data_IF_612765109675
#
_entry.id   IF_612765109675
#
_cell.length_a   1.000
_cell.length_b   1.000
_cell.length_c   1.000
_cell.angle_alpha   90.00
_cell.angle_beta   90.00
_cell.angle_gamma   90.00
#
_symmetry.space_group_name_H-M   'P 1'
#
loop_
_entity.id
_entity.type
_entity.pdbx_description
1 polymer ?
#
# COMPACT_ATOMS: atom_id res chain seq x y z
N UNK A 1 21.38 -2.56 -0.96
CA UNK A 1 21.91 -2.04 0.29
C UNK A 1 21.75 -0.60 0.18
N UNK A 2 20.63 -0.14 0.76
CA UNK A 2 20.23 1.05 0.97
C UNK A 2 19.76 1.32 2.34
N UNK A 3 20.34 1.69 3.20
CA UNK A 3 20.24 2.35 4.39
C UNK A 3 19.98 3.46 4.90
N UNK A 4 18.84 2.88 6.20
CA UNK A 4 18.17 3.74 6.69
C UNK A 4 18.54 5.09 6.37
N UNK A 5 17.65 6.18 6.44
CA UNK A 5 17.00 7.30 6.97
C UNK A 5 15.57 7.58 7.39
N UNK A 6 15.25 6.92 8.05
CA UNK A 6 14.29 5.97 8.89
C UNK A 6 13.68 7.41 9.56
N UNK A 7 13.90 8.93 9.59
CA UNK A 7 13.55 9.90 10.11
C UNK A 7 13.10 10.49 9.11
N UNK A 8 11.19 10.58 9.48
CA UNK A 8 10.85 11.46 8.48
C UNK A 8 10.59 13.25 9.08
N UNK A 9 11.18 14.19 8.87
CA UNK A 9 11.41 15.54 9.68
C UNK A 9 9.92 15.48 9.98
N UNK A 10 9.39 16.06 10.89
CA UNK A 10 8.35 16.40 11.88
C UNK A 10 7.66 17.51 10.50
N UNK A 11 6.39 17.36 10.15
CA UNK A 11 5.50 18.22 9.15
C UNK A 11 5.47 17.68 7.74
N UNK A 12 6.53 16.01 7.55
CA UNK A 12 6.97 15.84 6.34
C UNK A 12 5.79 14.80 6.61
N UNK A 13 5.36 13.93 5.35
CA UNK A 13 4.76 12.46 4.66
C UNK A 13 5.69 11.99 3.94
N UNK A 14 5.94 10.69 4.21
CA UNK A 14 7.03 10.16 3.33
C UNK A 14 5.77 9.11 2.46
N UNK A 15 5.68 9.07 0.99
CA UNK A 15 5.20 8.27 0.16
C UNK A 15 6.08 7.15 -0.83
N UNK A 16 5.68 5.83 -0.77
CA UNK A 16 5.94 5.74 -1.71
C UNK A 16 6.11 5.74 -3.52
N UNK A 17 6.90 5.45 -4.25
CA UNK A 17 6.65 5.49 -5.38
C UNK A 17 5.08 5.42 -6.27
N UNK A 18 4.21 4.42 -6.06
CA UNK A 18 2.93 3.98 -6.28
C UNK A 18 2.05 4.88 -5.47
N UNK A 19 2.01 5.27 -4.06
CA UNK A 19 1.14 5.86 -3.58
C UNK A 19 1.65 7.32 -4.28
N UNK A 20 2.55 8.14 -4.23
CA UNK A 20 2.90 9.20 -4.80
C UNK A 20 2.23 9.38 -6.34
N UNK A 21 2.03 8.87 -6.82
CA UNK A 21 1.22 8.72 -8.33
C UNK A 21 0.13 8.93 -8.10
N UNK A 22 -0.89 8.22 -7.56
CA UNK A 22 -2.36 7.94 -6.70
C UNK A 22 -3.11 8.95 -6.49
N UNK A 23 -1.53 9.66 -5.41
CA UNK A 23 -2.26 11.05 -4.84
C UNK A 23 -1.61 12.55 -5.75
N UNK A 24 -1.15 12.28 -7.24
CA UNK A 24 -0.81 12.89 -7.67
C UNK A 24 0.64 13.80 -6.92
N UNK A 25 1.13 13.75 -6.02
CA UNK A 25 2.00 14.43 -5.61
C UNK A 25 3.47 14.54 -6.01
N UNK A 26 4.28 15.61 -6.19
CA UNK A 26 5.93 15.42 -5.90
C UNK A 26 6.67 15.81 -4.83
N UNK A 27 7.73 15.25 -4.72
CA UNK A 27 9.02 15.62 -3.32
C UNK A 27 8.24 17.30 -2.74
N UNK A 28 7.85 17.41 -1.73
CA UNK A 28 7.95 18.66 -1.35
C UNK A 28 6.85 19.45 -1.59
N UNK A 29 6.10 18.82 -2.29
CA UNK A 29 4.75 19.33 -2.45
C UNK A 29 3.67 19.72 -0.99
N UNK A 30 3.13 20.49 -1.28
CA UNK A 30 2.26 20.61 0.01
C UNK A 30 0.86 19.95 -0.20
N UNK A 31 0.49 19.28 0.69
CA UNK A 31 -0.54 18.37 1.46
C UNK A 31 -1.38 18.53 2.23
N UNK A 32 -2.62 18.28 2.23
CA UNK A 32 -3.27 18.84 3.37
C UNK A 32 -3.44 17.51 3.88
N UNK A 33 -3.62 16.99 5.25
CA UNK A 33 -3.97 15.85 5.52
C UNK A 33 -4.89 16.01 6.74
N UNK A 34 -5.90 14.80 7.21
CA UNK A 34 -7.02 15.09 7.87
C UNK A 34 -6.73 14.01 8.67
N UNK A 35 -7.16 13.37 9.91
CA UNK A 35 -7.22 12.28 10.61
C UNK A 35 -8.38 11.52 10.20
N UNK A 36 -8.44 10.47 9.70
CA UNK A 36 -9.34 9.56 9.19
C UNK A 36 -9.71 8.75 10.64
N UNK A 37 -11.13 8.83 10.74
CA UNK A 37 -11.14 7.85 11.69
C UNK A 37 -12.34 6.50 10.94
N UNK A 38 -12.13 5.64 10.75
CA UNK A 38 -13.48 4.49 10.17
C UNK A 38 -14.85 4.39 11.23
N UNK A 39 -15.62 4.50 10.52
CA UNK A 39 -17.12 4.43 10.99
C UNK A 39 -17.17 3.13 11.43
N UNK A 40 -18.19 2.94 12.66
CA UNK A 40 -18.32 1.66 13.01
C UNK A 40 -18.92 0.40 12.10
N UNK A 41 -18.13 -0.50 12.59
CA UNK A 41 -18.28 -1.86 11.50
C UNK A 41 -17.40 -1.76 10.20
N UNK A 42 -16.83 -0.78 9.95
CA UNK A 42 -15.99 -0.75 8.78
C UNK A 42 -15.08 -1.78 8.31
N UNK A 43 -15.56 -3.06 8.32
CA UNK A 43 -14.92 -3.96 7.89
C UNK A 43 -14.38 -4.79 6.40
N UNK A 44 -13.77 -4.91 5.90
CA UNK A 44 -13.06 -5.37 4.69
C UNK A 44 -13.64 -6.88 4.51
N UNK A 45 -15.26 -7.34 3.94
CA UNK A 45 -15.66 -8.66 3.74
C UNK A 45 -15.25 -9.18 2.44
N UNK A 46 -14.79 -8.64 1.91
CA UNK A 46 -14.13 -9.34 0.30
C UNK A 46 -13.08 -8.34 -0.46
N UNK A 47 -11.93 -8.53 -0.85
CA UNK A 47 -11.22 -8.36 -1.94
C UNK A 47 -11.02 -8.71 -2.56
N UNK A 48 -11.06 -8.58 -3.75
CA UNK A 48 -10.48 -8.61 -5.37
C UNK A 48 -9.39 -7.99 -5.39
N UNK A 49 -8.46 -9.17 -5.95
CA UNK A 49 -7.04 -8.11 -6.25
C UNK A 49 -6.47 -8.92 -8.04
N UNK A 50 -6.01 -7.89 -8.41
CA UNK A 50 -5.19 -8.05 -9.98
C UNK A 50 -3.70 -8.33 -9.44
N UNK A 51 -3.06 -9.30 -10.14
CA UNK A 51 -1.74 -9.74 -9.41
C UNK A 51 -0.96 -9.62 -11.01
N UNK A 52 0.66 -8.94 -10.36
CA UNK A 52 1.33 -9.32 -11.33
C UNK A 52 2.90 -9.13 -11.23
N UNK A 53 3.78 -9.64 -11.45
CA UNK A 53 5.43 -9.75 -11.14
C UNK A 53 6.24 -8.76 -11.68
N UNK A 54 6.23 -7.72 -10.23
CA UNK A 54 6.92 -6.80 -10.40
C UNK A 54 8.01 -6.78 -11.81
N UNK A 55 8.92 -8.38 -11.56
CA UNK A 55 9.76 -8.54 -12.25
C UNK A 55 9.23 -9.64 -13.32
N UNK A 56 9.67 -9.52 -14.54
CA UNK A 56 9.40 -11.04 -15.19
C UNK A 56 10.43 -12.01 -15.00
N UNK A 57 10.16 -13.14 -14.24
CA UNK A 57 11.43 -14.28 -13.89
C UNK A 57 10.67 -15.68 -14.60
N UNK A 58 11.50 -16.93 -14.64
CA UNK A 58 10.58 -17.82 -14.98
C UNK A 58 9.10 -18.11 -14.63
N UNK A 59 8.43 -19.20 -14.91
CA UNK A 59 7.15 -19.50 -15.31
C UNK A 59 6.93 -19.74 -13.49
N UNK A 60 6.60 -19.43 -12.55
CA UNK A 60 6.69 -19.75 -11.58
C UNK A 60 4.78 -19.83 -11.26
N UNK A 61 4.27 -20.68 -9.84
CA UNK A 61 2.93 -21.12 -10.15
C UNK A 61 3.13 -20.85 -8.54
N UNK A 62 2.15 -19.74 -8.13
CA UNK A 62 1.68 -19.08 -6.82
C UNK A 62 0.78 -19.96 -6.03
N UNK A 63 0.56 -20.30 -5.13
CA UNK A 63 -0.60 -20.97 -4.61
C UNK A 63 -1.87 -19.38 -3.99
N UNK A 64 -2.79 -19.32 -4.27
CA UNK A 64 -3.19 -18.20 -3.66
C UNK A 64 -3.77 -18.48 -2.33
N UNK A 65 -3.85 -19.56 -1.66
CA UNK A 65 -4.41 -19.81 -0.74
C UNK A 65 -3.17 -19.34 0.44
N UNK A 66 -2.25 -19.47 0.25
CA UNK A 66 -0.69 -18.89 0.51
C UNK A 66 -0.53 -17.65 0.70
N UNK A 67 -0.42 -16.96 -0.85
CA UNK A 67 -0.73 -15.65 -1.12
C UNK A 67 -2.09 -15.23 -0.56
N UNK A 68 -3.15 -15.35 -0.41
CA UNK A 68 -3.96 -14.41 -0.16
C UNK A 68 -3.61 -14.75 1.81
N UNK A 69 -3.59 -15.77 2.45
CA UNK A 69 -2.87 -15.53 4.07
C UNK A 69 -1.69 -14.18 3.92
N UNK A 70 -0.85 -14.22 3.52
CA UNK A 70 0.92 -13.86 3.42
C UNK A 70 -0.29 -12.01 3.33
N UNK A 71 -1.01 -11.79 2.18
CA UNK A 71 -1.38 -10.67 2.05
C UNK A 71 -2.14 -9.74 2.95
N UNK A 72 -2.95 -10.57 3.77
CA UNK A 72 -3.67 -10.14 5.20
C UNK A 72 -3.06 -10.54 6.47
N UNK A 73 -1.66 -11.35 6.16
CA UNK A 73 -0.70 -10.64 7.67
C UNK A 73 -0.24 -9.75 7.20
N UNK A 74 0.63 -9.40 6.01
CA UNK A 74 0.91 -7.93 5.46
C UNK A 74 0.18 -6.66 6.08
N UNK A 75 -1.10 -6.70 5.38
CA UNK A 75 -1.85 -5.40 5.08
C UNK A 75 -3.24 -5.33 6.18
N UNK A 76 -2.87 -6.71 7.39
CA UNK A 76 -4.06 -5.97 8.18
C UNK A 76 -3.95 -4.71 8.58
N UNK A 77 -5.39 -4.04 9.53
CA UNK A 77 -5.65 -3.05 9.99
C UNK A 77 -5.16 -1.82 9.11
N UNK A 78 -4.85 -2.30 7.65
CA UNK A 78 -5.01 -0.70 6.36
C UNK A 78 -6.56 -0.71 5.80
N UNK A 79 -6.23 0.60 5.88
CA UNK A 79 -7.73 0.74 5.07
C UNK A 79 -6.62 0.99 3.12
N UNK A 80 -7.78 -0.08 2.57
CA UNK A 80 -7.80 0.17 1.54
C UNK A 80 -9.02 0.42 0.55
N UNK A 81 -8.81 1.22 -0.45
CA UNK A 81 -9.34 1.67 -1.28
C UNK A 81 -9.72 0.94 -2.46
N UNK A 82 -11.17 0.82 -3.29
CA UNK A 82 -11.12 -0.10 -4.15
C UNK A 82 -10.29 0.03 -5.93
N UNK A 83 -9.40 1.47 -5.90
CA UNK A 83 -8.75 1.51 -6.90
C UNK A 83 -6.99 1.66 -6.36
N UNK A 84 -7.06 1.35 -5.36
CA UNK A 84 -5.36 1.60 -5.05
C UNK A 84 -4.41 0.18 -5.64
N UNK A 85 -3.30 0.54 -6.03
CA UNK A 85 -2.09 0.27 -6.67
C UNK A 85 -1.10 -0.44 -5.17
N UNK A 86 -0.22 -1.24 -5.06
CA UNK A 86 0.36 -1.58 -4.44
C UNK A 86 1.56 -2.27 -4.93
N UNK A 87 2.53 -2.10 -4.61
CA UNK A 87 4.02 -2.67 -5.01
C UNK A 87 4.52 -3.65 -3.81
#
# INVERSE_FOLDING_TARGET
>A
MLDLCLTIPSGRIAFNAVHRRQAKVSTDDPVSVNRFSPPENFNLALLTLELEFVKKGKDEQVDAVLLSQQIRKKFSNQVSAASLSLS
#
